data_IF_457892037479
#
_entry.id   IF_457892037479
#
_cell.length_a   1.000
_cell.length_b   1.000
_cell.length_c   1.000
_cell.angle_alpha   90.00
_cell.angle_beta   90.00
_cell.angle_gamma   90.00
#
_symmetry.space_group_name_H-M   'P 1'
#
loop_
_entity.id
_entity.type
_entity.pdbx_description
1 polymer ?
#
# COMPACT_ATOMS: atom_id res chain seq x y z
N UNK A 1 -21.68 -88.62 20.33
CA UNK A 1 -21.73 -88.36 18.88
C UNK A 1 -21.07 -87.33 18.81
N UNK A 2 -20.45 -87.90 17.77
CA UNK A 2 -19.77 -87.14 17.08
C UNK A 2 -20.40 -85.93 15.86
N UNK A 3 -19.59 -84.63 15.45
CA UNK A 3 -19.76 -84.11 14.49
C UNK A 3 -20.92 -83.24 14.12
N UNK A 4 -20.75 -81.81 13.85
CA UNK A 4 -20.05 -81.19 13.36
C UNK A 4 -20.49 -79.52 13.24
N UNK A 5 -18.92 -78.66 12.85
CA UNK A 5 -19.63 -77.68 12.74
C UNK A 5 -19.45 -76.70 11.54
N UNK A 6 -20.41 -76.31 11.11
CA UNK A 6 -20.84 -75.39 9.66
C UNK A 6 -19.85 -74.21 9.35
N UNK A 7 -19.38 -73.56 9.28
CA UNK A 7 -19.24 -71.92 8.91
C UNK A 7 -19.66 -71.50 7.29
N UNK A 8 -20.50 -71.03 7.58
CA UNK A 8 -20.97 -70.53 6.54
C UNK A 8 -20.43 -69.36 5.38
N UNK A 9 -19.35 -69.70 4.94
CA UNK A 9 -18.35 -68.53 4.29
C UNK A 9 -19.37 -67.78 3.04
N UNK A 10 -19.80 -66.30 3.22
CA UNK A 10 -19.77 -65.38 2.05
C UNK A 10 -19.03 -65.52 1.32
N UNK A 11 -19.34 -65.84 0.06
CA UNK A 11 -18.89 -65.26 -1.68
C UNK A 11 -18.98 -64.00 -1.54
N UNK A 12 -18.15 -63.80 -1.75
CA UNK A 12 -17.91 -61.95 -2.50
C UNK A 12 -17.42 -62.53 -3.97
N UNK A 13 -18.34 -61.74 -5.27
CA UNK A 13 -17.87 -62.02 -6.00
C UNK A 13 -16.44 -61.08 -6.41
N UNK A 14 -15.27 -61.70 -6.85
CA UNK A 14 -13.97 -60.87 -7.00
C UNK A 14 -13.99 -60.23 -8.46
N UNK A 15 -14.59 -58.73 -8.44
CA UNK A 15 -14.34 -57.86 -9.57
C UNK A 15 -13.29 -58.16 -10.21
N UNK A 16 -13.08 -58.92 -11.55
CA UNK A 16 -11.60 -58.72 -11.99
C UNK A 16 -11.35 -56.79 -12.34
N UNK A 17 -10.62 -56.44 -11.88
CA UNK A 17 -10.25 -55.27 -12.59
C UNK A 17 -9.21 -55.29 -13.47
N UNK A 18 -9.65 -55.09 -14.58
CA UNK A 18 -8.73 -55.13 -16.15
C UNK A 18 -7.98 -53.56 -15.55
N UNK A 19 -6.43 -53.57 -14.91
CA UNK A 19 -5.52 -52.39 -15.43
C UNK A 19 -5.47 -52.62 -16.43
N UNK A 20 -6.01 -51.27 -17.20
CA UNK A 20 -5.99 -51.33 -18.43
C UNK A 20 -4.46 -50.12 -18.01
N UNK A 21 -3.67 -50.62 -18.98
CA UNK A 21 -2.19 -49.94 -18.80
C UNK A 21 -2.74 -48.17 -19.52
N UNK A 22 -2.86 -47.47 -19.19
CA UNK A 22 -2.30 -45.62 -19.09
C UNK A 22 -0.97 -45.49 -19.81
N UNK A 23 -0.99 -45.35 -20.92
CA UNK A 23 0.36 -44.98 -21.49
C UNK A 23 1.06 -43.43 -20.60
N UNK A 24 1.63 -44.13 -19.64
CA UNK A 24 2.23 -42.97 -19.05
C UNK A 24 2.80 -41.44 -19.94
N UNK A 25 2.59 -40.72 -19.91
CA UNK A 25 3.77 -40.26 -20.49
C UNK A 25 5.36 -40.00 -20.06
N UNK A 26 6.23 -40.89 -20.42
CA UNK A 26 7.63 -40.84 -19.95
C UNK A 26 7.93 -39.71 -21.01
N UNK A 27 8.84 -39.16 -20.28
CA UNK A 27 9.05 -37.63 -20.86
C UNK A 27 10.46 -37.66 -21.42
N UNK A 28 10.42 -38.69 -22.25
CA UNK A 28 11.45 -38.92 -22.83
C UNK A 28 12.26 -38.11 -24.16
N UNK A 29 13.03 -36.84 -23.30
CA UNK A 29 13.74 -35.73 -24.12
C UNK A 29 13.47 -34.48 -23.14
N UNK A 30 13.32 -34.41 -22.41
CA UNK A 30 13.72 -33.28 -21.04
C UNK A 30 15.06 -33.12 -21.37
N UNK A 31 15.40 -31.68 -22.25
CA UNK A 31 16.69 -31.04 -22.16
C UNK A 31 16.31 -30.15 -21.25
N UNK A 32 16.95 -30.34 -20.20
CA UNK A 32 16.99 -29.01 -19.15
C UNK A 32 17.72 -28.16 -20.12
N UNK A 33 17.03 -27.21 -20.83
CA UNK A 33 17.98 -25.92 -21.35
C UNK A 33 19.05 -25.81 -20.25
N UNK A 34 20.45 -25.84 -20.65
CA UNK A 34 20.92 -24.73 -19.57
C UNK A 34 20.70 -23.20 -19.73
N UNK A 35 20.66 -23.17 -17.83
CA UNK A 35 19.70 -22.12 -17.86
C UNK A 35 21.04 -21.06 -18.58
N UNK A 36 20.46 -19.98 -19.41
CA UNK A 36 21.37 -18.89 -19.83
C UNK A 36 21.79 -18.13 -18.94
N UNK A 37 23.51 -18.43 -18.74
CA UNK A 37 24.57 -17.74 -17.73
C UNK A 37 23.62 -16.60 -17.09
N UNK A 38 23.27 -16.40 -16.10
CA UNK A 38 22.28 -15.43 -15.68
C UNK A 38 23.26 -14.92 -15.25
N UNK A 39 24.97 -14.44 -15.27
CA UNK A 39 25.79 -13.75 -14.92
C UNK A 39 26.52 -12.71 -16.51
N UNK A 40 26.02 -13.26 -17.31
CA UNK A 40 26.29 -12.26 -18.27
C UNK A 40 25.84 -11.13 -18.29
N UNK A 41 26.47 -10.17 -18.52
CA UNK A 41 26.57 -8.57 -18.67
C UNK A 41 25.84 -7.82 -16.83
N UNK A 42 25.55 -8.69 -15.98
CA UNK A 42 24.84 -8.00 -14.84
C UNK A 42 26.25 -7.98 -14.16
N UNK A 43 27.42 -7.86 -14.02
CA UNK A 43 28.46 -7.33 -13.21
C UNK A 43 28.84 -6.24 -13.35
N UNK A 44 28.60 -5.67 -14.77
CA UNK A 44 28.12 -4.22 -14.68
C UNK A 44 27.27 -4.08 -14.47
N UNK A 45 26.17 -4.45 -13.88
CA UNK A 45 24.73 -3.26 -13.11
C UNK A 45 24.46 -4.05 -11.99
N UNK A 46 25.59 -4.60 -11.54
CA UNK A 46 26.37 -5.08 -9.95
C UNK A 46 25.04 -6.02 -9.57
N UNK A 47 24.42 -6.95 -10.74
CA UNK A 47 23.39 -8.08 -9.86
C UNK A 47 22.68 -7.56 -10.11
N UNK A 48 22.02 -6.39 -10.21
CA UNK A 48 20.65 -6.41 -11.01
C UNK A 48 20.28 -7.05 -12.00
N UNK A 49 18.86 -7.24 -12.23
CA UNK A 49 18.29 -8.11 -13.01
C UNK A 49 17.49 -7.76 -14.43
N UNK A 50 16.50 -6.68 -13.90
CA UNK A 50 16.01 -5.97 -14.69
C UNK A 50 15.11 -7.13 -15.38
N UNK A 51 13.83 -6.46 -16.98
CA UNK A 51 13.49 -7.11 -17.18
C UNK A 51 14.35 -8.40 -18.00
N UNK A 52 13.57 -9.52 -18.58
CA UNK A 52 14.27 -10.71 -18.92
C UNK A 52 13.23 -10.16 -20.77
N UNK A 53 12.20 -9.57 -20.85
CA UNK A 53 12.06 -9.11 -22.01
C UNK A 53 11.40 -7.57 -21.71
N UNK A 54 11.82 -6.53 -22.24
CA UNK A 54 11.43 -5.25 -22.12
C UNK A 54 10.24 -4.88 -22.71
N UNK A 55 9.79 -5.73 -24.46
CA UNK A 55 8.60 -5.01 -25.24
C UNK A 55 7.85 -5.47 -24.12
N UNK A 56 7.45 -6.70 -23.50
CA UNK A 56 6.62 -6.77 -22.98
C UNK A 56 6.20 -6.53 -21.08
N UNK A 57 7.26 -5.82 -20.96
CA UNK A 57 7.58 -5.55 -19.67
C UNK A 57 7.79 -6.57 -18.80
N UNK A 58 8.19 -7.71 -19.00
CA UNK A 58 8.26 -8.99 -17.92
C UNK A 58 9.70 -9.28 -17.41
N UNK A 59 9.44 -8.71 -16.31
CA UNK A 59 10.36 -9.01 -15.04
C UNK A 59 11.12 -10.45 -15.20
N UNK A 60 12.50 -10.24 -14.46
CA UNK A 60 13.59 -11.88 -14.78
C UNK A 60 12.32 -12.42 -13.69
N UNK A 61 11.90 -11.92 -12.47
CA UNK A 61 11.08 -12.89 -11.51
C UNK A 61 10.21 -13.71 -11.46
N UNK A 62 9.76 -13.40 -12.93
CA UNK A 62 8.33 -14.04 -13.55
C UNK A 62 8.09 -15.49 -13.44
N UNK A 63 9.24 -15.97 -13.88
CA UNK A 63 9.28 -17.56 -13.57
C UNK A 63 9.06 -18.67 -12.61
N UNK A 64 9.42 -17.73 -11.63
CA UNK A 64 9.21 -18.13 -10.33
C UNK A 64 8.13 -17.55 -9.12
N UNK A 65 7.84 -15.85 -9.73
CA UNK A 65 6.60 -15.23 -8.95
C UNK A 65 5.63 -14.46 -10.08
N UNK A 66 4.94 -15.14 -10.57
CA UNK A 66 3.71 -15.45 -11.27
C UNK A 66 3.04 -14.02 -10.78
N UNK A 67 2.76 -15.05 -9.55
CA UNK A 67 1.09 -14.32 -8.46
C UNK A 67 1.34 -12.55 -8.10
N UNK A 68 2.76 -12.47 -8.23
CA UNK A 68 3.25 -11.22 -7.64
C UNK A 68 3.08 -10.26 -8.92
N UNK A 69 3.58 -10.77 -9.68
CA UNK A 69 4.30 -10.11 -10.84
C UNK A 69 2.85 -9.04 -11.91
N UNK A 70 1.70 -10.33 -11.61
CA UNK A 70 0.60 -10.03 -12.34
C UNK A 70 -0.04 -8.83 -11.86
N UNK A 71 -0.04 -8.35 -10.33
CA UNK A 71 -0.50 -7.75 -9.83
C UNK A 71 0.67 -6.36 -9.67
N UNK A 72 1.80 -6.15 -9.92
CA UNK A 72 2.67 -5.59 -10.14
C UNK A 72 2.45 -4.67 -11.69
N UNK A 73 2.26 -5.80 -12.54
CA UNK A 73 1.76 -5.06 -13.92
C UNK A 73 1.09 -3.93 -14.46
N UNK A 74 -0.01 -4.01 -13.55
CA UNK A 74 -1.20 -2.98 -13.37
C UNK A 74 -0.91 -1.44 -12.48
N UNK A 75 0.37 -1.77 -11.81
CA UNK A 75 1.07 -0.63 -11.18
C UNK A 75 1.29 0.85 -11.75
N UNK A 76 0.82 1.83 -11.06
CA UNK A 76 1.68 3.00 -11.63
C UNK A 76 3.40 3.01 -11.99
N UNK A 77 3.65 1.91 -11.04
CA UNK A 77 5.27 1.43 -10.55
C UNK A 77 5.86 0.77 -12.45
N UNK A 78 5.50 0.18 -12.60
CA UNK A 78 5.59 -0.61 -13.57
C UNK A 78 5.36 0.04 -15.05
N UNK A 79 4.72 1.69 -14.74
CA UNK A 79 4.72 2.46 -16.10
C UNK A 79 5.66 3.51 -15.96
N UNK A 80 6.27 3.95 -15.09
CA UNK A 80 7.20 4.98 -14.62
C UNK A 80 7.82 5.83 -15.25
N UNK A 81 8.31 4.91 -15.80
CA UNK A 81 9.33 5.64 -17.17
C UNK A 81 8.59 5.98 -18.09
N UNK A 82 7.17 5.23 -18.68
CA UNK A 82 6.96 5.66 -19.81
C UNK A 82 5.86 7.27 -19.50
N UNK A 83 5.74 7.06 -17.92
CA UNK A 83 4.86 8.13 -17.34
C UNK A 83 5.97 9.65 -17.24
N UNK A 84 6.98 9.24 -16.77
CA UNK A 84 8.43 10.19 -17.22
C UNK A 84 8.36 11.10 -18.38
N UNK A 85 8.41 10.25 -19.51
CA UNK A 85 8.79 11.18 -21.09
C UNK A 85 7.59 11.24 -21.63
N UNK A 86 6.08 10.82 -20.90
CA UNK A 86 5.03 11.76 -21.60
C UNK A 86 4.78 13.14 -20.64
N UNK A 87 5.77 13.17 -19.30
CA UNK A 87 5.20 14.25 -18.88
C UNK A 87 5.83 15.64 -19.79
N UNK A 88 6.66 15.61 -20.36
CA UNK A 88 7.11 16.36 -21.26
C UNK A 88 8.07 17.26 -20.70
N UNK A 89 8.83 16.91 -19.48
CA UNK A 89 9.71 17.17 -18.29
C UNK A 89 10.49 16.34 -18.01
N UNK A 90 10.89 15.49 -18.58
CA UNK A 90 11.91 14.10 -18.61
C UNK A 90 13.33 14.94 -18.66
N UNK A 91 14.30 14.14 -17.16
CA UNK A 91 15.24 15.08 -17.50
C UNK A 91 16.41 13.67 -16.43
N UNK A 92 17.52 13.86 -16.31
CA UNK A 92 18.26 12.95 -15.91
C UNK A 92 18.18 12.99 -14.37
N UNK A 93 17.98 13.81 -13.52
CA UNK A 93 17.72 14.10 -12.01
C UNK A 93 16.48 13.14 -12.21
N UNK A 94 15.61 12.90 -12.69
CA UNK A 94 13.88 12.18 -12.55
C UNK A 94 14.58 10.96 -13.03
N UNK A 95 15.31 9.95 -13.64
CA UNK A 95 15.94 8.80 -14.09
C UNK A 95 16.32 7.69 -12.62
N UNK A 96 16.68 8.48 -11.83
CA UNK A 96 16.86 7.21 -10.75
C UNK A 96 15.98 6.80 -9.53
N UNK A 97 14.68 7.41 -9.90
CA UNK A 97 13.01 7.22 -9.28
C UNK A 97 12.12 6.41 -10.27
N UNK A 98 12.82 6.59 -11.38
CA UNK A 98 11.72 6.34 -12.58
C UNK A 98 12.55 4.48 -13.53
N UNK A 99 13.66 4.29 -12.82
CA UNK A 99 14.41 3.27 -13.21
C UNK A 99 14.60 2.55 -12.43
N UNK A 100 15.22 1.12 -12.39
CA UNK A 100 15.80 0.28 -11.55
C UNK A 100 17.67 0.62 -11.44
N UNK A 101 17.67 0.80 -10.09
CA UNK A 101 19.38 1.62 -9.29
C UNK A 101 19.16 1.07 -7.74
N UNK A 102 19.82 2.27 -7.25
CA UNK A 102 20.44 2.28 -6.11
C UNK A 102 19.35 2.38 -5.10
N UNK A 103 18.17 3.33 -5.49
CA UNK A 103 17.18 4.06 -4.81
C UNK A 103 15.94 3.12 -4.40
N UNK A 104 15.82 3.02 -3.57
CA UNK A 104 14.59 2.45 -2.56
C UNK A 104 15.04 1.21 -2.05
N UNK A 105 15.94 0.72 -2.57
CA UNK A 105 16.32 -0.75 -1.85
C UNK A 105 17.50 -0.46 -0.95
N UNK A 106 18.35 -1.58 -0.78
CA UNK A 106 19.51 -1.91 0.48
C UNK A 106 20.61 -1.21 -0.50
N UNK A 107 20.85 -1.05 -1.78
CA UNK A 107 22.25 -0.68 -2.50
C UNK A 107 22.34 0.75 -2.41
N UNK A 108 23.73 0.45 -1.59
CA UNK A 108 24.27 2.14 -1.69
C UNK A 108 25.17 2.73 -2.77
N UNK A 109 25.25 2.03 -3.88
CA UNK A 109 25.76 2.43 -4.99
C UNK A 109 25.25 3.16 -5.65
N UNK A 110 25.48 4.04 -6.27
CA UNK A 110 24.68 5.26 -7.05
C UNK A 110 25.08 4.97 -8.59
N UNK A 111 26.33 3.88 -9.10
CA UNK A 111 26.66 3.45 -9.76
C UNK A 111 26.01 2.32 -10.47
N UNK A 112 24.91 1.64 -10.16
CA UNK A 112 24.06 0.36 -10.17
C UNK A 112 22.75 0.52 -11.28
N UNK A 113 22.46 -0.70 -11.86
CA UNK A 113 21.01 -1.02 -12.91
C UNK A 113 21.39 0.14 -14.22
N UNK A 114 20.40 0.75 -14.01
CA UNK A 114 20.39 1.93 -15.56
C UNK A 114 21.46 2.87 -15.17
N UNK A 115 21.46 3.66 -14.37
CA UNK A 115 23.04 4.30 -14.07
C UNK A 115 24.21 4.05 -15.14
N UNK A 116 24.43 2.64 -14.24
CA UNK A 116 25.47 2.01 -14.92
C UNK A 116 25.53 1.62 -16.73
N UNK A 117 24.20 1.28 -17.00
CA UNK A 117 24.38 0.60 -18.59
C UNK A 117 23.44 1.14 -19.04
N UNK A 118 22.48 2.43 -18.92
CA UNK A 118 21.53 2.76 -19.88
C UNK A 118 20.42 1.74 -20.62
N UNK A 119 20.48 0.88 -19.91
CA UNK A 119 20.04 -0.47 -21.11
C UNK A 119 18.31 0.00 -20.80
N UNK A 120 17.43 -0.46 -21.50
CA UNK A 120 15.93 -0.43 -21.54
C UNK A 120 15.41 -1.14 -20.50
N UNK A 121 16.35 -2.75 -20.32
CA UNK A 121 15.89 -3.48 -19.55
C UNK A 121 15.61 -3.33 -17.95
N UNK A 122 16.13 -2.26 -17.42
CA UNK A 122 16.05 -1.14 -15.97
C UNK A 122 15.07 -0.34 -16.51
N UNK A 123 14.46 0.17 -16.84
CA UNK A 123 13.41 1.55 -17.23
C UNK A 123 12.11 1.00 -15.95
N UNK A 124 11.30 1.79 -15.91
CA UNK A 124 10.25 1.43 -14.82
C UNK A 124 10.77 1.14 -13.33
N UNK A 125 9.78 1.44 -12.09
CA UNK A 125 10.04 1.14 -10.97
C UNK A 125 9.85 -0.46 -10.71
N UNK A 126 10.69 -1.36 -11.19
CA UNK A 126 10.62 -2.87 -10.96
C UNK A 126 10.93 -3.55 -9.67
N UNK A 127 10.90 -4.71 -9.12
CA UNK A 127 11.08 -5.58 -8.15
C UNK A 127 12.20 -5.18 -7.44
N UNK A 128 13.03 -5.15 -8.06
CA UNK A 128 14.95 -4.93 -7.81
C UNK A 128 14.85 -3.40 -7.58
N UNK A 129 13.78 -2.12 -7.57
CA UNK A 129 14.16 -1.00 -6.73
C UNK A 129 13.59 -1.12 -5.55
N UNK A 130 12.84 -2.02 -4.95
CA UNK A 130 13.19 -2.37 -3.38
C UNK A 130 13.57 -3.29 -3.20
N UNK A 131 13.57 -4.42 -4.00
CA UNK A 131 14.17 -5.70 -2.94
C UNK A 131 15.47 -5.50 -3.30
N UNK A 132 16.44 -5.04 -4.31
CA UNK A 132 17.36 -5.11 -4.46
C UNK A 132 17.75 -5.81 -5.52
N UNK A 133 19.31 -6.19 -5.89
CA UNK A 133 20.11 -7.11 -6.85
C UNK A 133 19.33 -8.47 -6.79
N UNK A 134 18.78 -9.02 -7.82
CA UNK A 134 18.08 -10.17 -7.62
C UNK A 134 19.27 -11.67 -8.16
N UNK A 135 20.49 -11.36 -8.56
CA UNK A 135 21.40 -12.25 -9.27
C UNK A 135 22.07 -13.29 -8.45
N UNK A 136 22.09 -13.09 -6.73
CA UNK A 136 22.22 -13.90 -6.04
C UNK A 136 20.86 -14.84 -5.52
N UNK A 137 20.03 -14.34 -5.90
CA UNK A 137 18.76 -15.20 -5.36
C UNK A 137 18.45 -16.29 -6.40
N UNK A 138 18.46 -15.28 -7.55
CA UNK A 138 18.09 -16.52 -9.22
C UNK A 138 19.14 -17.86 -8.81
N UNK A 139 20.78 -17.22 -9.01
CA UNK A 139 21.38 -18.09 -9.00
C UNK A 139 21.55 -19.61 -7.12
N UNK A 140 20.61 -18.97 -6.07
CA UNK A 140 20.53 -19.71 -5.38
C UNK A 140 19.00 -19.13 -4.32
N UNK A 141 18.04 -19.44 -4.58
CA UNK A 141 16.77 -18.93 -4.59
C UNK A 141 16.73 -19.26 -2.92
N UNK A 142 16.97 -20.73 -1.93
CA UNK A 142 16.61 -20.74 -0.73
C UNK A 142 17.92 -20.16 -0.32
N UNK A 143 19.18 -19.65 -0.33
CA UNK A 143 20.15 -19.26 0.16
C UNK A 143 19.83 -17.46 0.62
N UNK A 144 19.26 -16.79 0.06
CA UNK A 144 19.27 -15.43 -0.07
C UNK A 144 17.92 -15.18 -0.52
N UNK A 145 16.94 -14.18 0.37
CA UNK A 145 15.71 -13.23 0.46
C UNK A 145 16.21 -12.31 -0.04
N UNK A 146 15.79 -11.54 -0.89
CA UNK A 146 16.05 -10.10 -1.28
C UNK A 146 14.36 -9.43 -0.99
N UNK A 147 15.04 -8.81 0.42
CA UNK A 147 13.66 -8.05 1.05
C UNK A 147 14.01 -6.90 0.85
N UNK A 148 12.42 -6.22 0.90
CA UNK A 148 11.91 -4.61 0.72
C UNK A 148 12.27 -4.15 2.53
N UNK A 149 11.95 -3.12 2.29
CA UNK A 149 12.01 -2.24 3.65
C UNK A 149 10.81 -2.03 3.87
N UNK A 150 10.55 -1.99 5.36
CA UNK A 150 9.13 -1.59 6.06
C UNK A 150 8.75 0.08 6.33
N UNK A 151 10.17 0.49 6.40
CA UNK A 151 10.40 1.84 6.46
C UNK A 151 10.13 2.92 5.48
N UNK A 152 9.67 4.00 6.26
CA UNK A 152 10.00 5.15 4.82
C UNK A 152 9.75 6.41 5.84
N UNK A 153 10.82 7.01 5.52
CA UNK A 153 11.00 8.87 5.73
C UNK A 153 11.30 9.46 4.62
N UNK A 154 11.55 11.02 5.26
CA UNK A 154 12.39 11.77 5.03
C UNK A 154 13.86 11.34 5.40
N UNK A 155 14.54 11.75 4.03
CA UNK A 155 15.68 11.18 3.96
C UNK A 155 16.33 9.62 4.58
N UNK A 156 15.19 8.76 3.88
CA UNK A 156 15.65 7.39 4.41
C UNK A 156 16.96 7.11 3.42
N UNK A 157 17.41 5.97 3.59
CA UNK A 157 18.43 5.26 2.65
C UNK A 157 17.99 3.78 2.23
N UNK A 158 16.45 3.89 2.51
CA UNK A 158 15.85 2.07 1.70
C UNK A 158 14.36 2.96 2.01
N UNK A 159 13.86 2.14 0.81
CA UNK A 159 12.36 1.93 1.35
C UNK A 159 12.10 3.41 0.09
N UNK A 160 10.22 3.46 0.51
CA UNK A 160 9.38 4.20 -0.26
C UNK A 160 10.14 6.00 -0.73
N UNK A 161 10.50 6.01 0.22
CA UNK A 161 11.34 7.68 0.97
C UNK A 161 12.41 8.42 0.26
N UNK A 162 12.82 7.20 -0.59
CA UNK A 162 14.18 7.40 -1.59
C UNK A 162 13.78 7.82 -2.89
N UNK A 163 11.93 8.12 -3.35
CA UNK A 163 11.65 8.49 -4.22
C UNK A 163 10.18 9.31 -4.14
N UNK A 164 10.02 8.97 -3.07
CA UNK A 164 8.61 10.01 -2.75
C UNK A 164 8.86 11.16 -1.70
N UNK A 165 9.60 11.80 -2.11
CA UNK A 165 10.06 13.19 -1.04
C UNK A 165 10.02 14.11 -2.67
N UNK A 166 10.65 15.24 -1.78
CA UNK A 166 10.65 16.73 -2.56
C UNK A 166 9.47 17.44 -3.11
N UNK A 167 9.55 18.57 -3.89
CA UNK A 167 8.28 19.16 -4.04
C UNK A 167 7.25 18.47 -5.04
N UNK A 168 7.55 17.58 -5.88
CA UNK A 168 6.62 17.06 -6.82
C UNK A 168 5.91 16.22 -6.25
N UNK A 169 6.32 14.87 -5.16
CA UNK A 169 6.16 13.92 -4.28
C UNK A 169 6.01 14.04 -3.05
N UNK A 170 5.64 15.13 -2.28
CA UNK A 170 6.23 15.05 -0.98
C UNK A 170 5.53 14.22 -0.13
N UNK A 171 5.29 13.04 0.02
CA UNK A 171 4.80 12.07 0.66
C UNK A 171 5.20 11.83 1.91
N UNK A 172 6.36 11.39 2.21
CA UNK A 172 7.28 11.39 3.19
C UNK A 172 7.17 12.65 4.45
N UNK A 173 7.17 14.05 3.34
CA UNK A 173 7.38 15.02 4.24
C UNK A 173 5.83 14.98 5.18
N UNK A 174 4.73 14.95 4.18
CA UNK A 174 3.80 15.10 4.66
C UNK A 174 3.05 14.08 5.54
N UNK A 175 3.44 12.52 5.59
CA UNK A 175 3.17 11.50 6.22
C UNK A 175 4.11 11.80 7.61
N UNK A 176 5.41 12.33 7.44
CA UNK A 176 5.84 12.64 9.09
C UNK A 176 5.52 13.35 9.72
N UNK A 177 4.20 14.34 9.06
CA UNK A 177 3.66 15.21 10.13
C UNK A 177 2.25 14.77 10.40
N UNK A 178 1.78 14.00 9.85
CA UNK A 178 0.52 13.04 10.42
C UNK A 178 0.61 12.28 12.14
N UNK A 179 -0.05 12.16 12.18
CA UNK A 179 -0.42 11.11 13.29
C UNK A 179 0.11 9.87 13.43
N UNK A 180 -0.30 9.45 11.81
CA UNK A 180 0.13 8.05 11.35
C UNK A 180 1.74 7.91 11.54
N UNK A 181 2.36 8.79 11.01
CA UNK A 181 4.03 8.88 10.54
C UNK A 181 4.23 9.44 12.30
N UNK A 182 3.97 10.18 12.82
CA UNK A 182 4.65 10.80 14.35
C UNK A 182 4.46 9.57 15.27
N UNK A 183 3.09 8.99 15.19
CA UNK A 183 3.01 7.62 16.52
C UNK A 183 3.29 8.39 17.47
N UNK A 184 2.49 9.06 17.98
CA UNK A 184 2.31 9.39 19.47
C UNK A 184 1.80 7.95 20.39
N UNK A 185 1.11 7.46 20.01
CA UNK A 185 0.52 6.34 20.45
C UNK A 185 1.31 4.74 20.26
N UNK A 186 2.31 5.20 19.68
CA UNK A 186 2.80 3.69 18.87
C UNK A 186 3.24 2.73 20.52
N UNK A 187 4.42 3.86 21.08
CA UNK A 187 4.76 2.77 22.10
C UNK A 187 3.77 2.19 23.68
N UNK A 188 3.12 3.44 23.95
CA UNK A 188 1.39 3.07 24.59
C UNK A 188 1.08 2.12 23.99
N UNK A 189 0.37 1.63 23.03
CA UNK A 189 -0.36 0.55 22.50
C UNK A 189 0.58 -0.88 22.35
N UNK A 190 1.97 -0.91 22.42
CA UNK A 190 2.38 -1.96 22.51
C UNK A 190 2.79 -2.58 23.89
N UNK A 191 2.28 -1.63 24.86
CA UNK A 191 2.78 -1.82 26.26
C UNK A 191 0.93 -2.49 26.98
N UNK A 192 0.04 -1.94 26.26
CA UNK A 192 -1.31 -2.05 26.16
C UNK A 192 -1.58 -3.95 26.13
N UNK A 193 -2.00 -3.82 24.74
CA UNK A 193 -2.56 -4.89 24.06
C UNK A 193 -2.07 -5.35 22.54
N UNK A 194 -2.74 -6.29 21.94
CA UNK A 194 -2.47 -6.72 20.69
C UNK A 194 -3.74 -6.10 19.97
N UNK A 195 -4.88 -5.39 20.69
CA UNK A 195 -5.79 -5.09 20.38
C UNK A 195 -5.28 -3.81 19.73
N UNK A 196 -4.64 -3.04 20.30
CA UNK A 196 -4.66 -1.41 20.10
C UNK A 196 -2.88 -1.94 19.40
N UNK A 197 -2.12 -2.53 19.52
CA UNK A 197 -0.83 -2.50 18.52
C UNK A 197 -1.84 -2.44 16.82
N UNK A 198 -2.57 -3.51 16.67
CA UNK A 198 -3.50 -3.85 15.28
C UNK A 198 -4.11 -2.25 14.86
N UNK A 199 -3.53 -1.06 15.14
CA UNK A 199 -3.71 0.34 14.27
C UNK A 199 -2.90 1.21 15.33
N UNK A 200 -1.85 0.77 16.13
CA UNK A 200 -0.81 2.20 16.26
C UNK A 200 0.62 1.52 16.69
N UNK A 201 1.48 0.01 15.76
CA UNK A 201 1.99 -0.32 15.58
C UNK A 201 1.57 -0.87 14.09
N UNK A 202 2.87 -0.15 13.56
CA UNK A 202 2.98 -0.64 12.00
C UNK A 202 2.64 -1.99 11.50
N UNK A 203 3.90 -2.73 11.81
CA UNK A 203 4.39 -4.07 11.85
C UNK A 203 2.96 -5.23 12.13
N UNK A 204 2.00 -4.87 13.20
CA UNK A 204 1.05 -5.40 13.48
C UNK A 204 -0.06 -4.96 13.04
N UNK A 205 -0.53 -3.82 13.01
CA UNK A 205 -1.12 -3.24 11.92
C UNK A 205 -1.38 -3.96 10.44
N UNK A 206 -0.49 -3.43 10.10
CA UNK A 206 -0.09 -5.18 8.76
C UNK A 206 -0.61 -6.49 8.76
N UNK A 207 -0.02 -6.95 9.43
CA UNK A 207 -0.20 -8.37 10.19
C UNK A 207 -1.64 -8.29 10.37
N UNK A 208 -2.34 -7.41 11.30
CA UNK A 208 -3.75 -8.17 11.67
C UNK A 208 -4.74 -7.03 11.51
N UNK A 209 -4.64 -6.01 11.17
CA UNK A 209 -5.68 -5.60 10.69
C UNK A 209 -5.74 -5.73 8.71
N UNK A 210 -4.77 -6.10 8.31
CA UNK A 210 -4.59 -6.29 7.49
C UNK A 210 -3.97 -7.76 6.30
N UNK A 211 -4.03 -8.63 7.44
CA UNK A 211 -3.62 -9.83 7.11
C UNK A 211 -2.29 -10.31 6.40
N UNK A 212 -1.37 -9.32 6.12
CA UNK A 212 -0.20 -9.58 5.63
C UNK A 212 0.97 -10.26 6.69
N UNK A 213 1.29 -11.47 6.04
CA UNK A 213 2.25 -11.88 6.87
C UNK A 213 3.82 -12.08 6.17
N UNK A 214 3.93 -11.38 5.29
CA UNK A 214 4.85 -11.03 4.31
C UNK A 214 6.31 -10.77 5.26
N UNK A 215 7.76 -11.55 4.86
CA UNK A 215 9.29 -10.67 5.64
C UNK A 215 9.50 -9.64 4.33
N UNK A 216 10.28 -8.40 5.93
CA UNK A 216 10.03 -7.22 5.05
C UNK A 216 12.61 -7.17 6.20
N UNK A 217 12.57 -6.39 5.74
CA UNK A 217 14.07 -6.12 6.16
C UNK A 217 13.92 -6.36 7.53
N UNK A 218 13.03 -5.50 8.10
CA UNK A 218 12.95 -4.87 9.76
C UNK A 218 11.95 -5.91 10.48
N UNK A 219 11.51 -6.51 9.83
CA UNK A 219 10.89 -7.69 11.02
C UNK A 219 11.34 -9.02 11.81
N UNK A 220 10.59 -8.41 12.81
CA UNK A 220 11.35 -9.11 13.98
C UNK A 220 12.67 -8.82 14.54
N UNK A 221 12.91 -7.14 14.25
CA UNK A 221 14.43 -6.92 15.40
C UNK A 221 14.10 -6.03 16.62
N UNK A 222 12.68 -6.28 16.76
CA UNK A 222 12.34 -5.99 18.34
C UNK A 222 12.11 -4.29 18.20
N UNK A 223 11.92 -3.55 17.41
CA UNK A 223 11.89 -2.14 17.24
C UNK A 223 10.39 -2.11 16.82
N UNK A 224 9.89 -1.01 17.38
CA UNK A 224 8.37 -0.34 17.15
C UNK A 224 8.77 0.53 16.10
N UNK A 225 7.14 0.00 15.01
CA UNK A 225 7.30 1.33 14.26
C UNK A 225 6.29 1.89 14.19
N UNK A 226 6.04 3.38 13.88
CA UNK A 226 5.12 3.29 13.62
C UNK A 226 3.91 3.24 12.02
N UNK A 227 2.75 3.71 12.30
CA UNK A 227 2.04 3.20 10.61
C UNK A 227 3.14 4.09 9.59
N UNK A 228 3.48 3.09 8.31
CA UNK A 228 4.04 3.69 7.20
C UNK A 228 3.02 3.29 6.08
N UNK A 229 3.69 3.37 4.57
CA UNK A 229 3.11 3.57 3.91
C UNK A 229 2.46 2.45 3.46
N UNK A 230 3.16 1.05 3.33
CA UNK A 230 3.18 -0.42 3.20
C UNK A 230 1.75 -0.83 3.98
N UNK A 231 1.32 -0.46 5.27
CA UNK A 231 0.35 -0.68 6.28
C UNK A 231 -1.01 -0.21 5.11
N UNK A 232 -1.11 0.81 4.43
CA UNK A 232 -2.10 1.14 3.46
C UNK A 232 -1.81 0.41 2.08
N UNK A 233 -0.92 0.73 1.25
CA UNK A 233 -0.34 0.37 -0.07
C UNK A 233 0.15 -0.94 -0.12
N UNK A 234 -0.38 -1.82 -0.99
CA UNK A 234 0.35 -3.08 -1.83
C UNK A 234 1.14 -2.75 -2.50
N UNK A 235 2.73 -2.58 -2.77
CA UNK A 235 3.68 -2.22 -3.24
C UNK A 235 3.64 -3.09 -5.04
N UNK A 236 3.19 -4.85 -5.01
CA UNK A 236 2.72 -5.52 -5.51
C UNK A 236 1.32 -5.49 -6.71
N UNK A 237 0.42 -4.43 -6.06
CA UNK A 237 -1.00 -3.95 -7.13
C UNK A 237 -1.95 -4.61 -5.72
N UNK A 238 -2.97 -4.14 -6.12
CA UNK A 238 -4.57 -4.36 -5.01
C UNK A 238 -5.54 -3.93 -6.28
N UNK A 239 -6.58 -5.13 -6.26
CA UNK A 239 -8.26 -4.51 -6.74
C UNK A 239 -8.26 -3.42 -6.34
N UNK A 240 -7.81 -2.36 -5.71
CA UNK A 240 -8.17 -1.39 -5.55
C UNK A 240 -7.11 0.21 -5.75
N UNK A 241 -7.87 0.95 -6.64
CA UNK A 241 -7.09 2.12 -7.14
C UNK A 241 -5.89 2.87 -6.16
N UNK A 242 -4.81 2.74 -6.59
CA UNK A 242 -3.23 3.21 -5.98
C UNK A 242 -2.99 2.20 -5.21
N UNK A 243 -2.90 1.24 -5.46
CA UNK A 243 -2.59 0.11 -4.68
C UNK A 243 -3.15 -0.09 -3.41
N UNK A 244 -4.50 0.70 -3.43
CA UNK A 244 -4.79 0.50 -1.05
C UNK A 244 -4.97 -0.92 -0.65
N UNK A 245 -4.61 -1.25 0.33
CA UNK A 245 -4.71 -2.66 0.82
C UNK A 245 -6.68 -3.00 1.11
N UNK A 246 -7.00 -2.30 0.78
CA UNK A 246 -8.75 -1.97 0.98
C UNK A 246 -9.51 -0.64 0.25
N UNK A 247 -10.11 -1.08 0.02
CA UNK A 247 -11.81 0.30 -0.90
C UNK A 247 -11.70 1.70 -0.05
N UNK A 248 -11.39 2.69 -0.61
CA UNK A 248 -12.33 4.04 -0.21
C UNK A 248 -13.27 4.42 -0.46
N UNK A 249 -14.18 3.24 -0.79
CA UNK A 249 -15.39 3.82 -1.13
C UNK A 249 -16.86 2.50 -1.16
N UNK A 250 -16.20 2.08 -0.35
CA UNK A 250 -17.25 1.11 0.11
C UNK A 250 -17.56 1.65 1.32
N UNK A 251 -18.85 2.01 1.74
CA UNK A 251 -18.84 2.00 3.15
C UNK A 251 -19.65 1.12 4.20
N UNK A 252 -17.95 0.55 4.87
CA UNK A 252 -17.94 -0.67 5.06
C UNK A 252 -17.12 -0.16 6.66
N UNK A 253 -16.80 -0.86 7.89
CA UNK A 253 -16.22 -0.98 8.63
C UNK A 253 -14.88 -1.77 7.55
N UNK A 254 -15.03 -2.15 6.75
CA UNK A 254 -13.39 -3.08 5.61
C UNK A 254 -12.96 -1.61 4.89
N UNK A 255 -13.53 -0.34 5.21
CA UNK A 255 -13.10 0.50 4.62
C UNK A 255 -11.52 0.82 4.81
N UNK A 256 -10.53 1.56 3.93
CA UNK A 256 -9.44 1.47 4.70
C UNK A 256 -9.25 1.98 5.81
N UNK A 257 -9.61 3.23 5.94
CA UNK A 257 -9.63 4.11 7.10
C UNK A 257 -9.83 3.84 8.26
N UNK A 258 -11.09 2.60 7.77
CA UNK A 258 -12.29 2.67 8.99
C UNK A 258 -11.65 1.35 9.91
N UNK A 259 -10.94 0.42 9.19
CA UNK A 259 -10.14 -0.67 9.87
C UNK A 259 -9.48 -0.35 11.33
N UNK A 260 -9.16 0.75 11.27
CA UNK A 260 -8.96 1.62 12.33
C UNK A 260 -9.95 2.48 13.66
N UNK A 261 -10.48 3.58 12.45
CA UNK A 261 -11.25 4.22 13.16
C UNK A 261 -12.77 4.11 12.73
N UNK A 262 -12.86 3.05 13.66
CA UNK A 262 -14.61 2.67 13.47
C UNK A 262 -14.55 1.89 15.21
N UNK A 263 -13.70 2.00 15.89
CA UNK A 263 -13.38 0.75 17.34
C UNK A 263 -14.60 0.80 17.97
N UNK A 264 -15.09 2.22 18.28
CA UNK A 264 -16.15 2.04 19.38
C UNK A 264 -17.26 3.67 19.23
N UNK A 265 -17.75 3.69 18.93
CA UNK A 265 -19.37 4.81 19.12
C UNK A 265 -19.87 5.03 20.04
N UNK A 266 -19.83 4.09 21.21
CA UNK A 266 -20.22 4.93 22.71
C UNK A 266 -19.41 4.40 23.70
N UNK A 267 -19.41 5.09 25.03
CA UNK A 267 -18.36 5.47 26.19
C UNK A 267 -18.26 3.69 26.45
N UNK A 268 -17.28 3.27 26.30
CA UNK A 268 -16.91 2.16 27.09
C UNK A 268 -15.49 2.48 27.98
N UNK A 269 -15.28 3.33 28.72
CA UNK A 269 -14.41 3.72 29.01
C UNK A 269 -15.13 5.21 29.61
N UNK A 270 -14.13 5.37 30.88
CA UNK A 270 -14.43 7.01 31.43
C UNK A 270 -14.07 7.92 30.44
N UNK A 271 -13.20 7.39 29.22
CA UNK A 271 -12.39 8.14 27.91
C UNK A 271 -13.69 8.43 26.98
N UNK A 272 -14.94 8.14 27.55
CA UNK A 272 -15.67 7.86 26.63
C UNK A 272 -15.61 7.16 24.86
N UNK A 273 -16.08 7.50 23.93
CA UNK A 273 -15.90 6.44 22.56
C UNK A 273 -14.60 6.36 21.75
N UNK A 274 -14.20 5.72 21.12
CA UNK A 274 -12.94 5.91 21.09
C UNK A 274 -12.79 5.37 19.08
N UNK A 275 -12.18 6.18 18.56
CA UNK A 275 -12.50 5.86 16.98
C UNK A 275 -13.48 5.80 16.24
N UNK A 276 -14.03 6.73 16.84
CA UNK A 276 -15.65 6.43 16.42
C UNK A 276 -16.02 7.42 14.79
N UNK A 277 -14.66 7.63 14.11
CA UNK A 277 -15.11 8.54 13.05
C UNK A 277 -15.95 7.70 12.03
N UNK A 278 -15.84 6.48 11.58
CA UNK A 278 -16.56 5.63 10.69
C UNK A 278 -17.97 5.59 10.70
N UNK A 279 -18.11 5.10 12.52
CA UNK A 279 -19.21 5.03 13.34
C UNK A 279 -20.02 6.05 12.96
N UNK A 280 -19.86 7.42 13.27
CA UNK A 280 -20.23 8.47 13.09
C UNK A 280 -20.69 8.75 11.34
N UNK A 281 -20.19 8.91 10.23
CA UNK A 281 -20.17 8.76 9.33
C UNK A 281 -21.18 7.85 9.04
N UNK A 282 -21.27 6.50 8.96
CA UNK A 282 -22.44 5.80 8.70
C UNK A 282 -23.80 6.16 9.70
N UNK A 283 -23.38 6.74 10.66
CA UNK A 283 -24.35 6.69 11.56
C UNK A 283 -25.22 5.77 12.73
N UNK A 284 -24.24 4.49 12.65
CA UNK A 284 -24.45 3.57 13.32
C UNK A 284 -23.96 3.13 14.65
N UNK A 285 -24.11 2.55 15.41
CA UNK A 285 -23.52 2.34 16.83
C UNK A 285 -22.27 3.66 17.77
N UNK A 286 -23.56 5.00 17.49
CA UNK A 286 -22.59 5.95 17.60
C UNK A 286 -23.54 7.11 18.24
N UNK A 287 -22.92 7.37 19.40
CA UNK A 287 -23.41 8.06 20.35
C UNK A 287 -24.72 7.53 21.55
N UNK A 288 -25.43 8.12 22.43
CA UNK A 288 -26.43 7.60 22.56
C UNK A 288 -28.10 7.76 22.18
N UNK A 289 -28.60 6.83 21.12
CA UNK A 289 -30.18 7.17 20.88
C UNK A 289 -31.40 6.97 22.10
N UNK A 290 -31.96 7.67 22.53
CA UNK A 290 -33.10 7.33 23.37
C UNK A 290 -33.64 6.26 22.55
N UNK A 291 -34.70 5.23 23.18
CA UNK A 291 -35.26 4.41 22.80
C UNK A 291 -36.24 4.67 21.86
N UNK A 292 -37.06 5.71 22.62
CA UNK A 292 -38.05 6.31 21.46
C UNK A 292 -38.32 7.81 20.41
N UNK A 293 -36.62 7.78 20.21
CA UNK A 293 -36.20 8.53 19.07
C UNK A 293 -35.70 7.35 17.58
N UNK A 294 -36.85 7.66 16.94
CA UNK A 294 -36.30 7.47 15.63
C UNK A 294 -35.84 8.39 14.43
N UNK A 295 -34.87 8.25 13.88
CA UNK A 295 -34.24 8.84 12.53
C UNK A 295 -35.73 8.78 11.55
N UNK A 296 -36.17 9.98 11.35
CA UNK A 296 -37.29 10.35 10.60
C UNK A 296 -36.84 9.86 9.08
N UNK A 297 -35.44 10.22 8.56
CA UNK A 297 -35.29 9.41 7.33
C UNK A 297 -33.58 9.21 7.73
N UNK A 298 -33.23 7.72 7.80
CA UNK A 298 -32.20 6.87 7.81
C UNK A 298 -31.41 7.82 6.73
N UNK A 299 -31.73 7.50 5.63
CA UNK A 299 -31.13 7.75 4.34
C UNK A 299 -30.34 9.63 4.24
N UNK A 300 -31.09 10.29 5.57
CA UNK A 300 -30.31 12.13 5.51
C UNK A 300 -29.72 12.30 6.74
N UNK A 301 -28.77 11.20 7.29
CA UNK A 301 -28.37 11.66 8.54
C UNK A 301 -27.24 12.36 8.58
N UNK A 302 -26.22 12.31 7.29
CA UNK A 302 -25.01 12.70 7.12
C UNK A 302 -24.72 13.40 5.79
N UNK A 303 -25.02 14.64 5.65
CA UNK A 303 -24.81 14.94 4.71
C UNK A 303 -23.33 15.13 4.12
N UNK A 304 -22.47 14.70 4.57
CA UNK A 304 -21.09 13.68 4.14
C UNK A 304 -21.25 12.78 4.54
N UNK A 305 -22.53 11.73 4.42
CA UNK A 305 -22.39 10.59 4.20
C UNK A 305 -22.32 9.69 2.76
N UNK A 306 -22.28 8.45 3.25
CA UNK A 306 -21.91 7.58 1.72
C UNK A 306 -22.95 8.42 0.14
N UNK A 307 -24.08 8.28 1.03
CA UNK A 307 -24.84 9.07 -0.10
C UNK A 307 -24.16 9.94 -0.80
N UNK A 308 -23.71 10.88 -0.53
CA UNK A 308 -23.19 11.93 -1.19
C UNK A 308 -21.57 12.05 -1.46
N UNK A 309 -21.31 10.98 -0.54
CA UNK A 309 -19.43 11.63 -0.42
C UNK A 309 -18.80 10.15 -0.61
N UNK A 310 -18.73 9.45 -2.13
CA UNK A 310 -18.12 8.29 -2.89
C UNK A 310 -16.83 7.58 -2.42
N UNK A 311 -15.86 8.40 -2.33
CA UNK A 311 -14.60 8.15 -1.39
C UNK A 311 -14.60 8.21 0.24
N UNK A 312 -15.87 8.36 0.57
CA UNK A 312 -15.58 8.81 1.81
C UNK A 312 -14.63 9.62 2.92
N UNK A 313 -13.75 8.87 3.96
CA UNK A 313 -12.82 10.13 4.50
C UNK A 313 -11.53 10.53 3.61
N UNK A 314 -11.47 9.77 2.49
CA UNK A 314 -10.30 9.94 1.55
C UNK A 314 -10.75 11.26 0.17
N UNK A 315 -12.02 11.61 0.66
CA UNK A 315 -12.98 12.83 -0.47
C UNK A 315 -12.30 14.18 0.26
N UNK A 316 -12.18 14.39 1.48
CA UNK A 316 -11.64 15.40 2.19
C UNK A 316 -10.48 15.04 2.81
N UNK A 317 -9.84 14.12 3.35
CA UNK A 317 -8.87 13.97 4.26
C UNK A 317 -7.49 13.45 3.13
N UNK A 318 -7.99 13.22 1.92
CA UNK A 318 -6.46 12.59 1.07
C UNK A 318 -6.34 13.51 -0.57
N UNK A 319 -6.74 14.77 -0.15
CA UNK A 319 -6.92 15.88 -1.27
C UNK A 319 -5.82 16.25 -1.77
N UNK A 320 -5.51 16.14 -3.50
CA UNK A 320 -4.74 16.97 -3.73
C UNK A 320 -4.77 18.37 -4.02
N UNK A 321 -3.68 19.12 -4.03
CA UNK A 321 -3.39 20.64 -4.38
C UNK A 321 -1.80 20.99 -5.21
N UNK A 322 -2.29 21.54 -6.29
CA UNK A 322 -1.19 22.63 -6.38
C UNK A 322 -0.87 24.04 -5.68
N UNK A 323 -0.12 24.13 -5.11
CA UNK A 323 0.34 25.62 -4.94
C UNK A 323 1.23 26.32 -5.55
N UNK A 324 0.75 27.20 -6.07
CA UNK A 324 1.73 28.04 -6.71
C UNK A 324 1.75 29.63 -5.40
N UNK A 325 3.21 30.59 -5.93
CA UNK A 325 3.25 31.61 -5.34
C UNK A 325 2.26 32.69 -6.50
N UNK A 326 2.44 34.15 -5.34
CA UNK A 326 1.64 35.17 -6.02
C UNK A 326 1.83 35.39 -7.40
N UNK A 327 2.97 34.75 -8.19
CA UNK A 327 3.07 34.81 -9.16
C UNK A 327 3.19 33.80 -10.60
N UNK A 328 2.15 32.59 -9.65
CA UNK A 328 1.79 31.65 -10.51
C UNK A 328 2.64 30.11 -10.79
N UNK A 329 4.16 30.82 -10.07
CA UNK A 329 5.45 29.64 -9.77
C UNK A 329 4.96 28.54 -8.76
N UNK A 330 5.13 27.23 -9.84
CA UNK A 330 4.94 26.36 -9.32
C UNK A 330 5.48 26.18 -7.68
N UNK A 331 5.17 25.80 -6.46
CA UNK A 331 5.73 26.03 -4.97
C UNK A 331 5.72 24.14 -4.85
N UNK A 332 4.44 23.82 -4.65
CA UNK A 332 4.38 21.83 -4.10
C UNK A 332 3.35 21.70 -4.93
N UNK A 333 3.51 20.58 -4.99
CA UNK A 333 2.23 19.58 -5.67
C UNK A 333 1.80 18.59 -3.68
N UNK A 334 0.80 19.18 -3.37
CA UNK A 334 0.03 18.44 -2.26
C UNK A 334 -0.08 17.37 -2.46
N UNK A 335 0.26 16.19 -1.43
CA UNK A 335 -0.32 14.57 -2.22
C UNK A 335 -1.34 14.65 -1.10
N UNK A 336 -2.31 15.34 -0.06
CA UNK A 336 -3.02 14.84 1.39
C UNK A 336 -2.85 13.72 2.51
N UNK A 337 -1.20 13.60 2.58
CA UNK A 337 -0.90 12.21 3.72
C UNK A 337 -0.40 13.07 4.93
N UNK A 338 -0.75 14.59 5.10
CA UNK A 338 -1.27 15.23 5.96
C UNK A 338 -2.55 14.56 6.89
N UNK A 339 -3.55 13.97 6.18
CA UNK A 339 -4.63 13.84 6.52
C UNK A 339 -6.00 14.81 6.96
N UNK A 340 -5.34 16.15 7.22
CA UNK A 340 -5.99 17.34 7.09
C UNK A 340 -6.61 17.50 6.38
N UNK A 341 -7.92 17.97 6.53
CA UNK A 341 -9.32 17.98 5.49
C UNK A 341 -9.32 19.81 4.82
N UNK A 342 -8.89 20.60 6.05
CA UNK A 342 -9.23 21.87 6.47
C UNK A 342 -7.40 22.48 6.79
N UNK A 343 -6.66 22.32 6.47
CA UNK A 343 -5.39 22.85 6.80
C UNK A 343 -5.18 24.25 7.00
N UNK A 344 -4.43 24.58 8.12
CA UNK A 344 -3.97 26.12 8.25
C UNK A 344 -3.08 26.43 6.89
N UNK A 345 -2.86 27.44 6.02
CA UNK A 345 -1.85 28.02 4.73
C UNK A 345 -0.92 28.71 5.70
N UNK A 346 0.40 28.89 5.45
CA UNK A 346 1.45 29.53 5.47
C UNK A 346 1.21 31.26 4.19
N UNK A 347 1.90 32.29 4.25
CA UNK A 347 1.79 33.24 3.38
C UNK A 347 1.70 33.04 1.85
N UNK A 348 2.28 31.84 1.74
CA UNK A 348 2.58 31.44 0.51
C UNK A 348 1.65 30.70 -0.34
N UNK A 349 0.48 30.39 1.19
CA UNK A 349 -0.78 29.61 0.81
C UNK A 349 0.12 27.88 0.64
N UNK A 350 1.13 27.64 1.44
CA UNK A 350 1.61 26.23 1.40
C UNK A 350 0.28 25.59 3.00
N UNK A 351 -0.08 24.46 2.93
CA UNK A 351 -0.78 23.60 4.10
C UNK A 351 0.67 23.77 5.34
N UNK A 352 0.04 24.17 6.51
CA UNK A 352 0.94 23.72 7.81
C UNK A 352 0.36 22.86 8.19
N UNK A 353 1.20 21.58 8.72
CA UNK A 353 0.37 20.75 9.38
C UNK A 353 0.85 21.02 10.95
N UNK A 354 -0.19 20.63 11.33
CA UNK A 354 -0.84 20.83 12.94
C UNK A 354 -0.86 22.07 13.35
N UNK A 355 -1.54 23.22 11.92
CA UNK A 355 -1.44 24.56 12.42
C UNK A 355 -2.52 25.08 13.22
N UNK A 356 -2.15 26.07 14.10
CA UNK A 356 -3.56 26.36 15.18
C UNK A 356 -3.43 27.74 14.20
N UNK A 357 -4.87 28.15 13.79
CA UNK A 357 -5.12 29.40 12.79
C UNK A 357 -6.86 28.67 13.20
N UNK A 358 -7.43 30.36 12.66
CA UNK A 358 -8.55 30.33 12.66
C UNK A 358 -9.39 29.78 11.27
N UNK A 359 -10.39 29.51 11.28
CA UNK A 359 -11.60 29.25 9.79
C UNK A 359 -10.98 30.39 8.92
N UNK A 360 -10.59 31.44 9.54
CA UNK A 360 -10.03 32.72 8.35
C UNK A 360 -9.04 32.53 7.64
N UNK A 361 -7.88 30.97 7.94
CA UNK A 361 -6.92 31.26 7.50
C UNK A 361 -6.96 29.66 6.89
N UNK A 362 -7.62 28.96 7.07
CA UNK A 362 -7.88 27.69 6.73
C UNK A 362 -7.74 27.84 5.14
N UNK A 363 -7.54 26.70 4.64
CA UNK A 363 -7.46 26.04 2.83
C UNK A 363 -8.89 25.35 3.34
N UNK A 364 -9.90 25.31 2.29
CA UNK A 364 -11.20 24.48 2.13
C UNK A 364 -11.22 23.24 0.22
N UNK A 365 -9.94 23.91 -0.07
CA UNK A 365 -9.54 23.07 -1.34
C UNK A 365 -10.30 21.99 -1.74
N UNK A 366 -9.86 21.11 -0.90
CA UNK A 366 -9.82 19.67 -1.02
C UNK A 366 -11.44 19.74 -1.17
N UNK A 367 -12.44 20.36 -0.02
CA UNK A 367 -14.12 20.62 -0.98
C UNK A 367 -14.66 21.08 -2.01
N UNK A 368 -13.80 21.39 -2.64
CA UNK A 368 -13.84 22.35 -3.71
C UNK A 368 -13.61 21.01 -4.80
N UNK A 369 -12.52 20.46 -4.43
CA UNK A 369 -11.88 19.86 -5.63
C UNK A 369 -12.50 17.90 -5.21
N UNK A 370 -13.68 18.07 -4.44
CA UNK A 370 -14.42 16.43 -4.41
C UNK A 370 -15.91 17.33 -5.24
N UNK A 371 -16.13 18.08 -5.56
CA UNK A 371 -17.22 18.78 -6.76
C UNK A 371 -18.41 18.43 -5.39
N UNK A 372 -18.04 18.72 -4.44
CA UNK A 372 -19.09 18.65 -2.99
C UNK A 372 -19.55 19.98 -2.74
N UNK A 373 -18.70 21.13 -3.08
CA UNK A 373 -18.90 22.78 -3.03
C UNK A 373 -18.67 23.34 -3.81
N UNK A 374 -19.07 24.04 -4.26
CA UNK A 374 -18.91 25.52 -5.01
C UNK A 374 -17.80 26.28 -5.37
N UNK A 375 -17.32 26.78 -3.85
CA UNK A 375 -16.40 27.22 -3.63
C UNK A 375 -15.57 26.87 -2.31
N UNK A 376 -14.61 27.65 -1.92
CA UNK A 376 -13.88 27.25 -0.68
C UNK A 376 -14.52 28.43 0.76
N UNK A 377 -15.14 29.64 -0.06
CA UNK A 377 -16.18 30.59 0.80
C UNK A 377 -17.05 30.45 1.66
N UNK A 378 -17.84 29.41 0.10
CA UNK A 378 -19.45 28.14 0.31
C UNK A 378 -19.05 27.14 1.43
N UNK A 379 -18.06 25.77 1.20
CA UNK A 379 -17.34 25.35 2.04
C UNK A 379 -17.30 26.07 3.76
N UNK A 380 -16.49 27.05 3.73
CA UNK A 380 -15.96 27.45 5.12
C UNK A 380 -17.30 28.25 5.67
N UNK A 381 -18.17 28.69 4.94
CA UNK A 381 -19.45 29.49 5.31
C UNK A 381 -20.11 28.21 6.13
N UNK A 382 -20.30 26.79 5.61
CA UNK A 382 -20.72 25.61 6.29
C UNK A 382 -20.14 25.15 7.35
N UNK A 383 -18.95 25.62 7.37
CA UNK A 383 -17.98 24.83 8.65
C UNK A 383 -18.27 25.31 9.47
N UNK A 384 -18.15 27.27 9.87
CA UNK A 384 -18.23 28.01 10.68
C UNK A 384 -19.83 28.31 11.37
N UNK A 385 -20.85 27.49 10.95
CA UNK A 385 -21.95 27.47 11.63
C UNK A 385 -22.37 26.17 12.33
#
# INVERSE_FOLDING_TARGET
MRTRYWKRVLFLPLGLVLLGGLPGCVDEGGVFPEQPSWSQGKDVALGFLGYSDPSTKTPTCWSCHPGTQVGWQETAHANAWETLQNSGHAAGSCEPCHTVGSLGNVSTNPDAGFAATHEDRYHDVQCESCHGPGLLHVANPAATQPRASFEAGVDAANGCGECHEGTHHPFVEQWSQSAHGAGPNTEYASGVSESCMACHEGQRALEVTFGETTDYLEKGDGELRTITCVVCHDPHGSPYGAQLRASVDVPTEDHLCMRCHARSGTPWSSHGPHAAQGLLLFGENVGYIPPWFSFPDKERRNNHGPRNNPRLCATCHVSRLTVEDASGNFLLESVGHTFEAVSCVDSNGLPVANGECSPSERTFAGCVASGCHGSESLARNAYIR
#
